data_IF_529081990545
#
_entry.id   IF_529081990545
#
_cell.length_a   1.000
_cell.length_b   1.000
_cell.length_c   1.000
_cell.angle_alpha   90.00
_cell.angle_beta   90.00
_cell.angle_gamma   90.00
#
_symmetry.space_group_name_H-M   'P 1'
#
loop_
_entity.id
_entity.type
_entity.pdbx_description
1 polymer ?
#
# COMPACT_ATOMS: atom_id res chain seq x y z
N UNK A 1 -4.36 46.53 19.18
CA UNK A 1 -3.15 45.68 19.33
C UNK A 1 -4.09 44.52 18.38
N UNK A 2 -4.14 44.00 17.05
CA UNK A 2 -4.29 42.86 16.45
C UNK A 2 -3.46 42.16 16.78
N UNK A 3 -3.18 40.84 17.43
CA UNK A 3 -2.74 39.88 17.37
C UNK A 3 -2.67 39.58 15.96
N UNK A 4 -1.61 39.78 15.19
CA UNK A 4 -1.31 38.85 13.61
C UNK A 4 -0.91 37.23 14.33
N UNK A 5 -1.91 36.38 14.53
CA UNK A 5 -0.85 34.75 14.27
C UNK A 5 -0.51 34.86 12.91
N UNK A 6 0.86 34.57 12.99
CA UNK A 6 1.47 34.10 11.39
C UNK A 6 1.08 32.31 11.85
N UNK A 7 0.29 32.11 10.75
CA UNK A 7 0.15 30.83 10.21
C UNK A 7 0.82 30.39 9.91
N UNK A 8 1.71 29.42 10.81
CA UNK A 8 3.05 28.14 10.44
C UNK A 8 2.92 28.36 9.01
N UNK A 9 4.30 28.79 8.17
CA UNK A 9 4.25 28.04 7.13
C UNK A 9 4.80 26.32 7.37
N UNK A 10 3.38 25.94 7.05
CA UNK A 10 3.42 24.55 7.15
C UNK A 10 4.64 24.10 6.01
N UNK A 11 5.42 23.41 6.78
CA UNK A 11 6.82 22.26 5.96
C UNK A 11 5.82 20.95 5.04
N UNK A 12 5.44 21.44 4.04
CA UNK A 12 4.87 20.62 2.84
C UNK A 12 5.73 19.30 3.17
N UNK A 13 5.41 17.89 3.02
CA UNK A 13 5.44 17.17 3.65
C UNK A 13 6.89 16.64 2.12
N UNK A 14 8.30 16.11 2.66
CA UNK A 14 8.99 16.02 1.95
C UNK A 14 8.56 14.19 1.55
N UNK A 15 8.53 13.97 0.06
CA UNK A 15 8.55 12.80 -1.01
C UNK A 15 9.61 11.53 -0.04
N UNK A 16 8.77 10.69 0.39
CA UNK A 16 10.05 9.60 0.58
C UNK A 16 10.80 8.70 -0.28
N UNK A 17 12.08 8.95 -0.07
CA UNK A 17 12.77 8.45 -1.51
C UNK A 17 12.42 6.40 -1.34
N UNK A 18 12.27 6.04 -2.37
CA UNK A 18 11.14 4.82 -2.59
C UNK A 18 12.90 3.43 -3.26
N UNK A 19 13.08 2.39 -2.67
CA UNK A 19 13.61 1.32 -3.16
C UNK A 19 15.02 1.60 -2.85
N UNK A 20 16.08 0.97 -3.56
CA UNK A 20 17.43 1.51 -3.52
C UNK A 20 17.91 2.27 -4.56
N UNK A 21 17.75 3.37 -4.85
CA UNK A 21 17.88 4.58 -5.58
C UNK A 21 19.84 4.11 -6.61
N UNK A 22 20.20 4.25 -7.32
CA UNK A 22 21.65 4.83 -7.75
C UNK A 22 21.83 5.88 -8.42
N UNK A 23 22.42 6.75 -8.03
CA UNK A 23 23.16 8.34 -8.05
C UNK A 23 23.37 8.25 -10.20
N UNK A 24 23.13 8.99 -10.50
CA UNK A 24 23.47 9.38 -11.77
C UNK A 24 24.69 10.59 -11.81
N UNK A 25 26.09 10.54 -12.56
CA UNK A 25 26.71 11.27 -12.23
C UNK A 25 27.71 11.60 -13.79
N UNK A 26 26.63 10.82 -14.49
CA UNK A 26 27.05 10.80 -16.24
C UNK A 26 27.11 12.19 -16.93
N UNK A 27 27.54 12.65 -18.23
CA UNK A 27 26.87 13.50 -19.18
C UNK A 27 25.00 13.75 -19.07
N UNK A 28 24.97 15.33 -19.30
CA UNK A 28 23.64 15.60 -19.66
C UNK A 28 22.68 15.18 -20.11
N UNK A 29 22.79 14.77 -21.47
CA UNK A 29 22.26 13.92 -22.56
C UNK A 29 22.83 12.54 -23.04
N UNK A 30 22.12 11.49 -22.95
CA UNK A 30 22.50 10.13 -23.37
C UNK A 30 21.18 9.80 -24.36
N UNK A 31 21.94 9.19 -25.70
CA UNK A 31 20.97 8.46 -26.51
C UNK A 31 21.55 6.81 -26.08
N UNK A 32 20.40 6.38 -25.79
CA UNK A 32 20.66 4.74 -25.84
C UNK A 32 20.34 3.58 -27.05
N UNK A 33 20.94 2.74 -28.13
CA UNK A 33 20.49 2.13 -28.82
C UNK A 33 20.48 0.56 -28.37
N UNK A 34 20.71 0.33 -27.05
CA UNK A 34 21.05 -1.37 -26.62
C UNK A 34 20.31 -1.55 -25.00
N UNK A 35 19.38 -0.78 -24.92
CA UNK A 35 18.62 -0.90 -23.60
C UNK A 35 19.54 -0.66 -22.65
N UNK A 36 21.05 0.22 -22.53
CA UNK A 36 21.75 0.51 -21.05
C UNK A 36 21.71 1.58 -21.05
N UNK A 37 21.55 2.31 -20.09
CA UNK A 37 22.25 4.19 -19.66
C UNK A 37 23.66 3.90 -19.78
N UNK A 38 24.53 4.77 -20.41
CA UNK A 38 25.99 4.55 -20.19
C UNK A 38 26.77 6.13 -20.37
N UNK A 39 26.72 6.09 -18.75
CA UNK A 39 27.42 7.73 -18.33
C UNK A 39 27.37 7.59 -16.86
N UNK A 40 28.56 7.13 -16.56
CA UNK A 40 29.43 6.91 -15.30
C UNK A 40 28.84 6.51 -14.08
N UNK A 41 27.54 5.21 -14.67
CA UNK A 41 26.79 4.56 -13.98
C UNK A 41 25.45 3.79 -14.45
N UNK A 42 26.43 2.61 -15.20
CA UNK A 42 24.92 2.38 -15.98
C UNK A 42 23.70 2.19 -15.07
N UNK A 43 22.55 2.15 -15.58
CA UNK A 43 21.48 1.49 -15.15
C UNK A 43 20.86 0.39 -16.10
N UNK A 44 20.59 -0.51 -15.25
CA UNK A 44 19.84 -1.95 -15.38
C UNK A 44 18.43 -2.13 -16.02
N UNK A 45 18.05 -2.62 -16.39
CA UNK A 45 16.16 -2.11 -16.49
C UNK A 45 15.69 -2.94 -15.00
N UNK A 46 14.53 -2.11 -14.26
CA UNK A 46 14.15 -2.37 -13.39
C UNK A 46 14.98 -1.41 -12.38
N UNK A 47 15.93 -0.75 -12.49
CA UNK A 47 16.80 -0.04 -11.46
C UNK A 47 15.68 1.11 -11.57
N UNK A 48 16.42 1.98 -10.00
CA UNK A 48 15.86 2.92 -9.37
C UNK A 48 16.58 4.21 -10.20
N UNK A 49 16.31 5.49 -11.30
CA UNK A 49 17.39 6.56 -11.37
C UNK A 49 17.19 7.86 -10.21
N UNK A 50 18.39 7.87 -9.22
CA UNK A 50 18.22 9.15 -9.01
C UNK A 50 18.68 10.51 -9.59
N UNK A 51 18.52 11.44 -9.54
CA UNK A 51 19.24 12.99 -10.00
C UNK A 51 19.26 13.72 -9.40
N UNK A 52 20.08 14.34 -8.73
CA UNK A 52 20.18 15.36 -7.43
C UNK A 52 21.75 16.17 -7.38
N UNK A 53 21.39 16.73 -8.48
CA UNK A 53 22.51 17.65 -8.97
C UNK A 53 22.29 19.16 -9.10
N UNK A 54 21.25 19.40 -9.13
CA UNK A 54 20.83 20.28 -10.29
C UNK A 54 20.75 20.71 -11.78
N UNK A 55 21.09 19.92 -12.25
CA UNK A 55 21.49 19.99 -13.62
C UNK A 55 20.16 19.48 -14.40
N UNK A 56 19.98 19.68 -15.88
CA UNK A 56 18.99 19.41 -16.85
C UNK A 56 19.60 17.98 -17.39
N UNK A 57 19.11 16.97 -17.53
CA UNK A 57 18.93 15.79 -18.13
C UNK A 57 17.95 15.52 -19.41
N UNK A 58 18.84 14.56 -20.24
CA UNK A 58 17.89 14.03 -21.67
C UNK A 58 18.49 12.87 -21.57
N UNK A 59 17.77 12.52 -21.64
CA UNK A 59 17.64 10.47 -22.06
C UNK A 59 16.91 10.32 -23.23
N UNK A 60 16.90 9.74 -23.96
CA UNK A 60 16.74 9.46 -25.66
C UNK A 60 16.68 7.65 -25.52
N UNK A 61 15.79 7.26 -26.24
CA UNK A 61 15.67 5.73 -26.46
C UNK A 61 15.28 5.50 -27.85
N UNK A 62 16.00 4.50 -28.55
CA UNK A 62 15.42 3.71 -29.49
C UNK A 62 14.47 2.85 -29.54
N UNK A 63 14.45 1.86 -28.54
CA UNK A 63 13.55 0.72 -28.26
C UNK A 63 13.34 1.47 -26.67
N UNK A 64 12.11 0.07 -26.33
CA UNK A 64 11.67 1.01 -25.07
C UNK A 64 12.44 0.09 -23.61
N UNK A 65 12.35 0.96 -22.87
CA UNK A 65 13.18 0.33 -21.73
C UNK A 65 12.55 0.81 -20.33
N UNK A 66 12.56 -0.81 -19.41
CA UNK A 66 12.31 -0.33 -18.19
C UNK A 66 13.13 0.49 -17.28
N UNK A 67 12.19 1.14 -16.37
CA UNK A 67 12.54 1.64 -15.08
C UNK A 67 12.49 1.13 -13.74
N UNK A 68 13.33 1.04 -12.91
CA UNK A 68 12.22 0.38 -11.45
C UNK A 68 11.62 2.07 -10.86
N UNK A 69 12.69 3.18 -11.04
CA UNK A 69 11.51 4.07 -10.23
C UNK A 69 12.62 5.43 -11.28
N UNK A 70 12.05 6.56 -10.85
CA UNK A 70 12.68 8.16 -11.13
C UNK A 70 12.71 8.28 -9.85
N UNK A 71 13.63 9.29 -9.06
CA UNK A 71 14.32 10.34 -8.07
C UNK A 71 14.79 11.08 -8.40
N UNK A 72 13.88 12.68 -8.59
CA UNK A 72 14.25 14.11 -8.98
C UNK A 72 14.61 14.63 -7.56
N UNK A 73 15.84 15.14 -7.30
CA UNK A 73 15.77 16.02 -6.60
C UNK A 73 17.04 17.53 -6.51
N UNK A 74 17.11 18.31 -5.48
CA UNK A 74 17.93 19.52 -5.76
C UNK A 74 17.97 20.36 -6.99
N UNK A 75 16.53 20.50 -7.56
CA UNK A 75 16.19 21.32 -8.79
C UNK A 75 16.63 20.91 -9.92
N UNK A 76 17.14 19.58 -9.94
CA UNK A 76 17.59 18.55 -11.54
C UNK A 76 16.46 18.33 -12.33
N UNK A 77 16.11 19.06 -13.45
CA UNK A 77 15.50 18.47 -14.81
C UNK A 77 15.73 16.90 -15.19
N UNK A 78 14.69 16.45 -15.67
CA UNK A 78 15.15 15.06 -16.54
C UNK A 78 14.04 14.87 -17.72
N UNK A 79 14.23 14.76 -18.98
CA UNK A 79 13.87 15.30 -20.16
C UNK A 79 14.08 13.55 -20.43
N UNK A 80 12.77 12.99 -20.81
CA UNK A 80 12.66 11.21 -21.34
C UNK A 80 11.92 11.26 -22.84
N UNK A 81 12.91 11.16 -23.77
CA UNK A 81 12.44 11.42 -25.42
C UNK A 81 12.52 9.67 -25.65
N UNK A 82 12.04 9.50 -26.71
CA UNK A 82 12.28 8.28 -27.95
C UNK A 82 12.66 9.26 -29.59
N UNK A 83 13.39 8.35 -29.72
CA UNK A 83 14.48 9.03 -31.16
C UNK A 83 13.83 8.14 -32.26
N UNK A 84 12.90 6.97 -32.39
CA UNK A 84 11.84 6.56 -32.78
C UNK A 84 10.54 6.61 -33.35
N UNK A 85 9.74 7.13 -34.24
CA UNK A 85 8.52 7.51 -34.22
C UNK A 85 7.75 5.70 -34.18
N UNK A 86 7.56 5.27 -33.59
CA UNK A 86 7.05 3.64 -33.38
C UNK A 86 6.01 3.98 -32.57
N UNK A 87 5.13 3.14 -32.61
CA UNK A 87 3.88 2.90 -31.61
C UNK A 87 4.05 2.06 -30.44
N UNK A 88 5.08 1.95 -30.09
CA UNK A 88 5.96 1.38 -28.74
C UNK A 88 6.19 2.67 -27.24
N UNK A 89 5.84 2.20 -25.88
CA UNK A 89 6.47 3.02 -25.47
C UNK A 89 7.99 3.52 -25.12
N UNK A 90 8.25 4.21 -24.91
CA UNK A 90 9.47 5.04 -24.84
C UNK A 90 9.94 4.67 -23.29
N UNK A 91 9.11 4.22 -22.72
CA UNK A 91 9.53 4.21 -21.16
C UNK A 91 8.26 3.10 -20.58
N UNK A 92 8.67 2.12 -19.75
CA UNK A 92 7.85 1.06 -18.71
C UNK A 92 8.19 1.18 -17.53
N UNK A 93 7.48 1.91 -16.29
CA UNK A 93 7.74 1.21 -14.91
C UNK A 93 6.77 0.55 -14.77
N UNK A 94 6.93 -0.52 -13.91
CA UNK A 94 5.77 -1.38 -13.32
C UNK A 94 6.35 -2.00 -11.81
N UNK A 95 5.53 -1.64 -10.56
CA UNK A 95 5.73 -1.92 -9.06
C UNK A 95 6.89 -0.68 -8.63
N UNK A 96 7.25 0.76 -9.58
CA UNK A 96 8.21 1.19 -9.25
C UNK A 96 7.59 2.55 -8.94
N UNK A 97 8.57 3.59 -8.48
CA UNK A 97 8.14 4.84 -7.79
C UNK A 97 8.53 5.94 -8.81
N UNK A 98 8.35 7.58 -8.61
CA UNK A 98 8.15 8.73 -8.80
C UNK A 98 8.50 9.38 -8.13
N UNK A 99 9.84 9.67 -7.34
CA UNK A 99 9.85 11.20 -6.56
C UNK A 99 10.10 12.54 -7.36
N UNK A 100 9.66 13.92 -7.84
CA UNK A 100 10.10 14.76 -8.02
C UNK A 100 9.72 15.84 -6.78
N UNK A 101 11.13 15.99 -6.39
CA UNK A 101 11.19 17.54 -5.25
C UNK A 101 11.15 18.60 -5.66
N UNK A 102 11.53 19.09 -4.97
CA UNK A 102 10.91 20.87 -4.86
C UNK A 102 12.08 21.64 -5.88
N UNK A 103 11.80 21.96 -6.46
CA UNK A 103 11.85 23.06 -7.94
C UNK A 103 12.26 21.82 -9.04
N UNK A 104 12.47 20.55 -8.57
CA UNK A 104 12.85 19.57 -9.58
C UNK A 104 11.00 19.24 -10.73
N UNK A 105 11.82 18.98 -12.00
CA UNK A 105 10.96 18.60 -13.05
C UNK A 105 11.36 17.15 -14.05
N UNK A 106 10.02 16.77 -14.05
CA UNK A 106 10.20 15.30 -14.76
C UNK A 106 9.13 16.05 -16.52
N UNK A 107 10.24 15.69 -17.68
CA UNK A 107 9.42 15.97 -18.56
C UNK A 107 9.27 14.44 -19.40
N UNK A 108 8.19 14.26 -19.42
CA UNK A 108 7.87 12.55 -20.31
C UNK A 108 7.28 13.09 -21.39
N UNK A 109 8.40 13.26 -22.80
CA UNK A 109 8.21 13.58 -23.76
C UNK A 109 7.41 12.80 -24.82
N UNK A 110 7.90 11.42 -25.02
CA UNK A 110 6.89 10.33 -25.50
C UNK A 110 6.10 9.72 -24.84
N UNK A 111 5.47 8.57 -25.55
CA UNK A 111 4.58 6.99 -24.85
C UNK A 111 5.08 6.79 -23.59
N UNK A 112 4.32 6.60 -22.88
CA UNK A 112 4.76 5.76 -21.21
C UNK A 112 3.93 4.96 -20.57
N UNK A 113 4.03 4.08 -20.39
CA UNK A 113 3.08 2.83 -19.81
C UNK A 113 3.87 2.95 -18.32
N UNK A 114 2.62 2.39 -17.03
CA UNK A 114 2.95 3.35 -15.94
C UNK A 114 2.16 2.26 -15.50
N UNK A 115 2.16 0.69 -14.95
CA UNK A 115 1.39 0.04 -13.68
C UNK A 115 1.98 -0.37 -12.29
N UNK A 116 1.10 -0.03 -11.46
CA UNK A 116 1.38 -0.30 -9.98
C UNK A 116 2.26 0.86 -9.43
N UNK A 117 2.72 2.06 -10.05
CA UNK A 117 3.69 2.84 -9.88
C UNK A 117 2.98 4.40 -8.94
N UNK A 118 3.75 4.25 -7.41
CA UNK A 118 3.82 5.25 -6.81
C UNK A 118 4.43 7.07 -7.15
N UNK A 119 3.74 7.86 -7.64
CA UNK A 119 4.46 9.15 -7.92
C UNK A 119 4.36 10.41 -7.03
N UNK A 120 4.88 10.72 -6.26
CA UNK A 120 5.09 12.02 -5.29
C UNK A 120 5.81 13.38 -6.13
N UNK A 121 5.20 13.80 -5.40
CA UNK A 121 5.29 15.57 -6.30
C UNK A 121 5.75 16.65 -5.19
N UNK A 122 6.62 17.23 -4.56
CA UNK A 122 6.95 17.67 -3.85
C UNK A 122 6.45 18.91 -4.09
N UNK A 123 5.92 20.28 -3.05
CA UNK A 123 5.52 21.70 -3.25
C UNK A 123 6.53 22.38 -4.28
N UNK A 124 6.39 22.54 -5.52
CA UNK A 124 7.12 23.49 -6.01
C UNK A 124 7.67 22.22 -7.18
N UNK A 125 7.55 20.80 -7.18
CA UNK A 125 7.56 19.97 -8.25
C UNK A 125 6.74 20.23 -9.29
N UNK A 126 7.46 19.59 -10.57
CA UNK A 126 6.45 19.57 -11.78
C UNK A 126 6.90 18.16 -12.75
N UNK A 127 5.57 17.73 -12.84
CA UNK A 127 5.92 16.42 -14.14
C UNK A 127 4.92 16.73 -14.98
N UNK A 128 5.34 17.12 -16.41
CA UNK A 128 5.04 16.98 -17.61
C UNK A 128 4.90 15.72 -18.26
N UNK A 129 3.61 15.43 -18.64
CA UNK A 129 3.03 14.62 -19.96
C UNK A 129 2.86 15.12 -21.70
N UNK A 130 3.34 14.74 -22.69
CA UNK A 130 3.88 15.30 -24.05
C UNK A 130 3.96 16.36 -24.21
N UNK A 131 5.31 16.94 -23.68
CA UNK A 131 6.01 17.98 -22.88
C UNK A 131 6.47 18.69 -24.51
N UNK A 132 6.50 18.07 -25.75
CA UNK A 132 6.64 18.40 -27.15
C UNK A 132 5.69 19.03 -27.59
N UNK A 133 5.73 20.32 -28.36
CA UNK A 133 4.56 20.95 -29.10
C UNK A 133 5.07 20.58 -30.22
N UNK A 134 4.72 19.40 -31.24
CA UNK A 134 4.71 19.15 -32.65
C UNK A 134 3.39 18.93 -32.90
N UNK A 135 2.50 20.09 -33.39
CA UNK A 135 0.95 19.56 -33.43
C UNK A 135 0.64 18.47 -34.15
N UNK A 136 -0.09 17.97 -33.63
CA UNK A 136 -0.40 16.51 -34.47
C UNK A 136 -0.09 15.51 -33.79
N UNK A 137 1.19 15.19 -33.21
CA UNK A 137 1.62 13.64 -32.67
C UNK A 137 1.17 13.75 -31.35
N UNK A 138 0.12 13.02 -31.03
CA UNK A 138 -0.49 13.04 -29.47
C UNK A 138 0.16 11.47 -29.23
N UNK A 139 1.00 11.76 -27.91
CA UNK A 139 1.36 10.47 -27.10
C UNK A 139 0.43 10.13 -26.19
N UNK A 140 0.14 8.63 -26.31
CA UNK A 140 -1.14 7.86 -25.31
C UNK A 140 -0.04 7.72 -24.30
N UNK A 141 -0.31 7.92 -23.09
CA UNK A 141 0.10 7.79 -21.40
C UNK A 141 -1.05 6.51 -20.70
N UNK A 142 -0.69 5.78 -20.87
CA UNK A 142 -1.01 4.37 -19.99
C UNK A 142 -0.87 4.34 -18.54
N UNK A 143 -2.52 3.93 -17.63
CA UNK A 143 -1.92 4.02 -16.49
C UNK A 143 -2.84 3.35 -15.81
N UNK A 144 -2.51 1.88 -14.96
CA UNK A 144 -2.76 1.02 -14.66
C UNK A 144 -2.11 1.20 -12.87
N UNK A 145 -3.22 1.25 -12.08
CA UNK A 145 -3.09 0.78 -10.96
C UNK A 145 -2.21 2.51 -10.07
N UNK A 146 -2.30 3.31 -10.71
CA UNK A 146 -0.96 4.45 -10.60
C UNK A 146 -1.55 5.71 -9.34
N UNK A 147 -0.61 6.02 -8.42
CA UNK A 147 -0.87 6.97 -6.90
C UNK A 147 -0.25 7.75 -7.70
N UNK A 148 -0.99 9.23 -7.55
CA UNK A 148 0.34 10.63 -7.77
C UNK A 148 -0.19 11.41 -6.82
N UNK A 149 0.96 11.77 -5.66
CA UNK A 149 0.35 12.07 -4.76
C UNK A 149 1.13 14.19 -4.93
N UNK A 150 0.28 14.69 -4.89
CA UNK A 150 0.57 16.32 -5.17
C UNK A 150 0.48 16.64 -3.86
N UNK A 151 2.07 17.23 -3.22
CA UNK A 151 2.47 17.26 -1.80
C UNK A 151 2.24 19.11 -1.56
N UNK A 152 1.32 19.50 -1.95
CA UNK A 152 1.10 21.36 -2.20
C UNK A 152 0.74 21.66 -3.07
N UNK A 153 0.32 23.36 -2.75
CA UNK A 153 -0.38 23.77 -4.21
C UNK A 153 0.54 24.06 -5.41
N UNK A 154 1.91 24.00 -5.05
CA UNK A 154 2.73 24.21 -6.27
C UNK A 154 3.32 23.13 -6.81
N UNK A 155 3.02 21.64 -6.21
CA UNK A 155 3.02 20.46 -7.28
C UNK A 155 2.55 20.69 -7.85
N UNK A 156 2.98 20.43 -9.49
CA UNK A 156 2.44 20.61 -10.76
C UNK A 156 2.00 18.97 -11.47
N UNK A 157 1.02 19.44 -11.89
CA UNK A 157 1.13 17.57 -12.85
C UNK A 157 0.33 18.61 -14.40
N UNK A 158 0.86 18.49 -15.27
CA UNK A 158 0.45 19.09 -17.13
C UNK A 158 0.43 17.85 -17.77
N UNK A 159 -0.79 17.48 -18.41
CA UNK A 159 -1.03 16.42 -19.66
C UNK A 159 -0.82 17.01 -20.49
N UNK A 160 -0.20 17.99 -20.87
CA UNK A 160 0.37 18.74 -22.45
C UNK A 160 -0.88 18.43 -23.59
N UNK A 161 -0.49 17.79 -24.53
CA UNK A 161 -1.71 16.99 -25.96
C UNK A 161 -1.82 15.64 -25.44
N UNK A 162 -1.57 15.02 -24.91
CA UNK A 162 -1.52 13.61 -24.36
C UNK A 162 -2.66 12.87 -24.77
N UNK A 163 -2.59 11.73 -25.04
CA UNK A 163 -3.81 10.86 -24.78
C UNK A 163 -3.95 9.82 -23.87
N UNK A 164 -4.82 9.77 -22.97
CA UNK A 164 -4.95 9.35 -21.74
C UNK A 164 -5.51 7.67 -21.81
N UNK A 165 -5.02 7.13 -21.32
CA UNK A 165 -5.56 5.23 -21.23
C UNK A 165 -5.54 5.52 -19.94
N UNK A 166 -6.61 4.86 -18.83
CA UNK A 166 -6.81 5.12 -17.93
C UNK A 166 -7.47 3.30 -17.80
N UNK A 167 -6.55 2.24 -17.35
CA UNK A 167 -6.98 1.15 -17.18
C UNK A 167 -8.27 0.42 -16.02
N UNK A 168 -9.35 0.33 -16.35
CA UNK A 168 -10.91 -0.02 -15.82
C UNK A 168 -10.69 -0.10 -14.66
N UNK A 169 -9.84 -1.25 -13.96
CA UNK A 169 -10.00 -1.97 -12.86
C UNK A 169 -9.17 -0.98 -12.07
N UNK A 170 -7.38 -0.58 -12.31
CA UNK A 170 -6.64 -0.10 -11.01
C UNK A 170 -6.38 1.26 -11.54
N UNK A 171 -7.20 1.73 -12.68
CA UNK A 171 -7.11 3.80 -12.56
C UNK A 171 -6.02 3.96 -12.33
N UNK A 172 -6.06 5.47 -12.21
CA UNK A 172 -4.92 6.49 -11.97
C UNK A 172 -5.73 6.90 -9.98
N UNK A 173 -4.95 7.21 -9.07
CA UNK A 173 -5.62 7.89 -7.62
C UNK A 173 -4.38 9.72 -7.78
N UNK A 174 -5.33 10.35 -7.83
CA UNK A 174 -4.87 11.31 -7.87
C UNK A 174 -4.85 11.97 -6.75
N UNK A 175 -4.05 12.67 -5.47
CA UNK A 175 -4.12 12.81 -4.50
C UNK A 175 -3.32 14.19 -4.46
N UNK A 176 -3.92 15.33 -3.43
CA UNK A 176 -3.34 16.73 -3.16
C UNK A 176 -3.68 17.38 -3.91
N UNK A 177 -4.57 16.93 -5.11
CA UNK A 177 -5.36 18.13 -5.85
C UNK A 177 -6.24 19.18 -5.35
N UNK A 178 -5.91 20.56 -5.91
CA UNK A 178 -6.20 21.88 -5.15
C UNK A 178 -7.72 22.29 -6.14
N UNK A 179 -7.71 21.44 -7.27
CA UNK A 179 -8.75 22.18 -7.79
C UNK A 179 -10.49 21.64 -7.88
N UNK A 180 -11.45 22.47 -8.76
CA UNK A 180 -12.89 21.66 -8.19
C UNK A 180 -13.27 21.01 -9.98
N UNK A 181 -14.12 20.16 -9.54
CA UNK A 181 -14.53 19.53 -10.50
C UNK A 181 -15.10 19.78 -11.80
N UNK A 182 -14.58 19.39 -12.96
CA UNK A 182 -15.00 20.08 -14.04
C UNK A 182 -15.78 19.66 -15.00
N UNK A 183 -15.58 18.00 -15.27
CA UNK A 183 -15.86 17.23 -15.66
C UNK A 183 -17.82 16.76 -15.64
N UNK A 184 -18.70 17.21 -16.42
CA UNK A 184 -20.04 16.95 -16.29
C UNK A 184 -20.48 16.32 -17.26
N UNK A 185 -20.11 15.66 -18.13
CA UNK A 185 -20.25 14.62 -18.46
C UNK A 185 -21.02 15.07 -19.78
N UNK A 186 -20.64 16.12 -20.07
CA UNK A 186 -21.29 16.79 -21.65
C UNK A 186 -20.32 17.54 -22.40
N UNK A 187 -19.27 17.63 -21.62
CA UNK A 187 -18.09 18.07 -22.79
C UNK A 187 -16.53 18.36 -22.08
N UNK A 188 -15.83 17.88 -22.52
CA UNK A 188 -14.56 17.60 -22.94
C UNK A 188 -13.75 19.23 -22.67
N UNK A 189 -13.19 19.66 -21.57
CA UNK A 189 -12.76 20.92 -21.39
C UNK A 189 -11.71 21.68 -22.37
N UNK A 190 -12.06 22.68 -23.07
CA UNK A 190 -11.26 23.06 -24.40
C UNK A 190 -9.53 23.64 -23.90
N UNK A 191 -8.88 22.77 -23.50
CA UNK A 191 -7.68 23.22 -22.07
C UNK A 191 -8.19 24.21 -21.23
N UNK A 192 -7.45 23.57 -20.13
CA UNK A 192 -7.19 24.39 -18.58
C UNK A 192 -6.97 23.97 -17.62
N UNK A 193 -6.97 24.39 -16.65
CA UNK A 193 -6.20 24.15 -15.31
C UNK A 193 -7.20 24.07 -13.88
N UNK A 194 -7.52 23.48 -13.57
CA UNK A 194 -7.97 22.91 -12.20
C UNK A 194 -7.36 22.74 -11.23
N UNK A 195 -6.68 23.68 -9.99
CA UNK A 195 -6.09 23.48 -8.90
C UNK A 195 -4.14 23.67 -9.91
N UNK A 196 -3.64 22.58 -9.27
CA UNK A 196 -2.52 22.14 -9.79
C UNK A 196 -2.12 21.25 -10.86
N UNK A 197 -3.45 21.10 -11.64
CA UNK A 197 -3.24 20.13 -12.96
C UNK A 197 -3.58 20.83 -14.24
N UNK A 198 -3.04 20.58 -15.38
CA UNK A 198 -2.86 21.73 -16.65
C UNK A 198 -3.06 20.74 -17.84
N UNK A 199 -4.35 21.19 -18.59
CA UNK A 199 -4.53 20.42 -20.30
C UNK A 199 -4.43 21.50 -20.83
N UNK A 200 -4.11 20.68 -22.51
CA UNK A 200 -4.33 21.64 -23.49
C UNK A 200 -5.47 20.61 -24.40
N UNK A 201 -5.70 21.72 -25.21
CA UNK A 201 -7.28 21.39 -25.90
C UNK A 201 -7.38 20.61 -26.26
N UNK A 202 -5.80 19.70 -26.67
CA UNK A 202 -5.53 18.46 -27.53
C UNK A 202 -5.95 17.19 -26.68
N UNK A 203 -5.74 17.40 -25.64
CA UNK A 203 -5.94 16.38 -24.25
C UNK A 203 -6.90 15.75 -24.62
N UNK A 204 -7.06 14.42 -25.25
CA UNK A 204 -8.11 12.91 -25.22
C UNK A 204 -8.40 12.37 -23.40
N UNK A 205 -9.39 12.38 -22.89
CA UNK A 205 -10.12 11.47 -21.93
C UNK A 205 -9.34 11.72 -20.25
N UNK A 206 -9.25 13.28 -20.87
CA UNK A 206 -8.66 14.28 -19.65
C UNK A 206 -9.72 13.80 -18.61
N UNK A 207 -11.31 13.73 -18.84
CA UNK A 207 -12.41 13.26 -17.68
C UNK A 207 -11.88 12.15 -17.49
N UNK A 208 -11.37 11.27 -18.12
CA UNK A 208 -11.39 9.78 -17.14
C UNK A 208 -10.33 9.89 -16.33
N UNK A 209 -9.18 11.06 -15.99
CA UNK A 209 -8.33 11.50 -15.03
C UNK A 209 -8.82 12.30 -14.00
N UNK A 210 -9.85 13.20 -14.25
CA UNK A 210 -10.68 13.43 -13.43
C UNK A 210 -12.09 12.86 -12.82
N UNK A 211 -12.16 12.17 -13.36
CA UNK A 211 -13.79 11.16 -12.80
C UNK A 211 -13.05 9.93 -12.73
N UNK A 212 -12.02 9.50 -12.92
CA UNK A 212 -11.40 8.16 -12.46
C UNK A 212 -10.55 8.27 -11.41
N UNK A 213 -11.62 9.07 -10.73
CA UNK A 213 -11.82 8.83 -9.46
C UNK A 213 -12.66 7.53 -9.24
N UNK A 214 -12.17 6.57 -9.65
CA UNK A 214 -12.57 5.65 -9.23
C UNK A 214 -11.45 5.23 -7.85
N UNK A 215 -12.80 5.91 -6.98
CA UNK A 215 -12.87 6.33 -5.54
C UNK A 215 -11.98 5.11 -4.92
N UNK A 216 -10.27 5.29 -4.72
CA UNK A 216 -9.95 3.99 -3.55
C UNK A 216 -10.98 4.57 -2.46
N UNK A 217 -11.66 3.46 -1.89
CA UNK A 217 -12.07 3.38 -0.35
C UNK A 217 -12.24 4.93 0.46
N UNK A 218 -13.38 6.00 -0.03
CA UNK A 218 -13.25 6.88 0.60
C UNK A 218 -13.19 6.89 2.34
N UNK A 219 -11.46 6.43 2.84
CA UNK A 219 -11.62 6.12 3.68
C UNK A 219 -11.02 8.05 4.69
N UNK A 220 -12.07 8.18 5.35
CA UNK A 220 -11.53 9.65 6.36
C UNK A 220 -10.41 9.18 6.88
N UNK A 221 -10.32 7.92 7.85
CA UNK A 221 -9.51 7.19 8.76
C UNK A 221 -9.36 5.90 8.06
N UNK A 222 -7.88 5.65 8.53
CA UNK A 222 -7.51 4.26 8.50
C UNK A 222 -6.40 3.90 9.84
N UNK A 223 -7.02 3.75 10.85
CA UNK A 223 -5.52 3.46 11.91
C UNK A 223 -5.86 2.07 12.64
N UNK A 224 -4.71 1.60 13.28
CA UNK A 224 -4.14 0.18 13.59
C UNK A 224 -3.50 0.63 15.24
N UNK A 225 -4.01 0.09 16.42
CA UNK A 225 -3.35 0.11 17.63
C UNK A 225 -3.07 -1.82 17.79
N UNK A 226 -1.96 -1.86 18.30
CA UNK A 226 -1.44 -3.26 18.71
C UNK A 226 -2.20 -2.80 20.52
N UNK A 227 -2.58 -4.66 20.76
CA UNK A 227 -3.13 -4.42 22.16
C UNK A 227 -2.52 -5.45 22.77
N UNK A 228 -1.74 -5.09 24.04
CA UNK A 228 -0.74 -5.83 24.14
C UNK A 228 -1.02 -7.22 25.13
N UNK A 229 -2.02 -6.43 25.73
CA UNK A 229 -2.98 -7.29 26.88
C UNK A 229 -3.13 -8.88 26.15
N UNK A 230 -4.40 -8.63 25.20
CA UNK A 230 -4.49 -9.83 24.30
C UNK A 230 -4.23 -10.42 22.95
N UNK A 231 -3.03 -9.85 22.78
CA UNK A 231 -2.51 -9.56 21.60
C UNK A 231 -3.07 -9.86 20.37
N UNK A 232 -3.75 -8.38 20.49
CA UNK A 232 -4.48 -8.38 18.89
C UNK A 232 -4.21 -7.11 18.38
N UNK A 233 -4.17 -6.94 17.10
CA UNK A 233 -4.22 -5.26 16.36
C UNK A 233 -5.84 -5.33 16.52
N UNK A 234 -5.90 -3.78 16.85
CA UNK A 234 -7.64 -3.20 16.83
C UNK A 234 -7.22 -2.39 15.60
N UNK A 235 -8.04 -2.76 14.17
CA UNK A 235 -8.34 -1.76 12.89
C UNK A 235 -9.70 -1.00 13.20
N UNK A 236 -8.92 0.55 12.83
CA UNK A 236 -10.19 1.14 12.88
C UNK A 236 -10.57 2.25 11.81
N UNK A 237 -11.64 2.23 11.08
CA UNK A 237 -11.79 3.12 10.15
C UNK A 237 -12.80 3.28 9.38
N UNK A 238 -13.30 4.51 8.98
CA UNK A 238 -14.34 5.34 8.79
C UNK A 238 -14.05 5.56 7.31
N UNK A 239 -15.47 5.39 6.77
CA UNK A 239 -15.92 5.62 5.38
C UNK A 239 -16.26 7.07 5.39
N UNK A 240 -15.96 7.85 4.02
CA UNK A 240 -16.88 8.99 4.18
C UNK A 240 -18.16 8.83 3.63
N UNK A 241 -18.20 7.88 2.38
CA UNK A 241 -19.33 7.20 1.84
C UNK A 241 -19.26 6.46 0.91
N UNK A 242 -20.17 5.80 0.89
CA UNK A 242 -20.24 4.10 0.73
C UNK A 242 -21.32 4.09 -0.50
N UNK A 243 -20.91 3.56 -1.73
CA UNK A 243 -21.82 3.21 -2.83
C UNK A 243 -21.44 1.74 -3.47
N UNK A 244 -22.38 1.23 -4.06
CA UNK A 244 -22.86 -0.09 -3.77
C UNK A 244 -22.10 -1.25 -3.23
N UNK A 245 -21.91 -0.49 -1.97
CA UNK A 245 -20.70 -1.38 -1.35
C UNK A 245 -20.82 -2.88 -0.62
N UNK A 246 -20.87 -3.89 -1.03
CA UNK A 246 -21.03 -5.15 -0.53
C UNK A 246 -20.65 -5.24 0.97
N UNK A 247 -19.49 -5.45 1.21
CA UNK A 247 -18.29 -5.77 2.01
C UNK A 247 -17.24 -5.04 1.92
N UNK A 248 -15.98 -4.68 3.32
CA UNK A 248 -14.45 -5.00 3.45
C UNK A 248 -14.21 -6.54 3.38
N UNK A 249 -13.15 -5.96 2.98
CA UNK A 249 -11.92 -7.81 3.08
C UNK A 249 -10.80 -7.06 4.09
N UNK A 250 -10.34 -7.57 5.13
CA UNK A 250 -9.52 -6.70 6.02
C UNK A 250 -8.25 -7.79 5.33
N UNK A 251 -7.34 -7.39 4.86
CA UNK A 251 -5.96 -7.41 4.08
C UNK A 251 -5.24 -7.53 5.16
N UNK A 252 -3.90 -8.23 5.08
CA UNK A 252 -2.57 -8.51 6.02
C UNK A 252 -1.55 -9.15 5.74
N UNK A 253 -0.33 -8.31 5.86
CA UNK A 253 0.91 -9.16 5.04
C UNK A 253 1.58 -9.01 6.30
N UNK A 254 2.88 -9.87 6.49
CA UNK A 254 4.07 -10.00 7.71
C UNK A 254 4.75 -9.99 7.31
N UNK A 255 5.40 -9.11 7.99
CA UNK A 255 6.88 -8.91 8.01
C UNK A 255 7.30 -7.68 6.72
N UNK A 256 6.35 -8.41 5.78
CA UNK A 256 6.55 -7.53 4.49
C UNK A 256 5.41 -7.09 3.67
N UNK A 257 5.57 -6.24 2.49
CA UNK A 257 4.14 -6.36 1.86
C UNK A 257 3.92 -6.77 0.52
N UNK A 258 4.49 -8.05 0.51
CA UNK A 258 4.69 -8.68 -0.81
C UNK A 258 3.33 -10.07 -0.97
N UNK A 259 2.95 -10.67 0.33
CA UNK A 259 2.02 -11.53 0.53
C UNK A 259 0.71 -10.89 1.30
N UNK A 260 -0.41 -10.88 1.06
CA UNK A 260 -1.01 -10.79 1.48
C UNK A 260 -2.55 -11.98 1.50
N UNK A 261 -2.75 -11.62 2.60
CA UNK A 261 -3.98 -12.45 2.90
C UNK A 261 -5.33 -12.18 3.66
N UNK A 262 -6.52 -12.59 2.91
CA UNK A 262 -7.72 -11.97 3.51
C UNK A 262 -8.15 -12.49 4.58
N UNK A 263 -7.67 -11.64 6.46
CA UNK A 263 -8.20 -12.36 7.05
C UNK A 263 -9.22 -11.95 7.98
N UNK A 264 -10.35 -11.05 7.78
CA UNK A 264 -12.11 -11.21 8.06
C UNK A 264 -12.61 -10.17 6.94
N UNK A 265 -13.84 -10.63 6.94
CA UNK A 265 -14.67 -9.55 6.14
C UNK A 265 -15.81 -8.77 7.21
N UNK A 266 -16.17 -7.54 6.58
CA UNK A 266 -17.05 -6.97 7.26
C UNK A 266 -18.16 -6.63 6.68
N UNK A 267 -18.95 -6.38 6.59
CA UNK A 267 -20.28 -6.59 5.96
C UNK A 267 -20.17 -4.91 6.28
N UNK A 268 -20.48 -3.98 4.84
CA UNK A 268 -20.64 -2.77 4.27
C UNK A 268 -22.09 -2.49 4.46
N UNK A 269 -22.51 -0.97 4.30
CA UNK A 269 -23.44 -0.77 4.44
C UNK A 269 -24.27 -0.69 3.12
N UNK A 270 -23.71 -1.05 1.83
CA UNK A 270 -24.09 -0.69 0.39
C UNK A 270 -24.46 0.51 0.02
N UNK A 271 -25.30 1.56 0.72
CA UNK A 271 -25.01 3.13 0.35
C UNK A 271 -25.31 3.47 1.63
N UNK A 272 -24.40 5.00 1.40
CA UNK A 272 -24.48 6.11 2.19
C UNK A 272 -23.51 6.98 2.04
N UNK A 273 -24.63 8.20 2.13
CA UNK A 273 -23.53 9.98 1.99
C UNK A 273 -23.56 10.23 3.33
N UNK A 274 -23.12 9.55 4.39
CA UNK A 274 -22.57 10.03 5.80
C UNK A 274 -21.64 9.01 6.01
N UNK A 275 -20.76 9.58 6.74
CA UNK A 275 -19.22 8.73 7.41
C UNK A 275 -19.97 7.63 8.57
N UNK A 276 -19.08 6.31 8.19
CA UNK A 276 -19.34 5.27 8.79
C UNK A 276 -18.62 5.02 9.30
N UNK A 277 -18.16 4.36 10.80
CA UNK A 277 -17.09 4.25 11.39
C UNK A 277 -17.40 2.29 11.96
N UNK A 278 -16.16 1.54 11.43
CA UNK A 278 -15.87 0.06 11.51
C UNK A 278 -14.80 -0.07 12.09
N UNK A 279 -15.00 -1.14 13.12
CA UNK A 279 -13.58 -1.86 13.06
C UNK A 279 -13.42 -3.47 13.33
N UNK A 280 -12.22 -3.60 13.03
CA UNK A 280 -11.95 -4.90 13.10
C UNK A 280 -10.51 -5.84 13.57
N UNK A 281 -10.75 -6.92 14.58
CA UNK A 281 -9.41 -7.09 15.47
C UNK A 281 -8.82 -8.47 15.17
N UNK A 282 -8.32 -7.97 14.84
CA UNK A 282 -7.08 -9.45 14.20
C UNK A 282 -6.61 -9.77 15.69
N UNK A 283 -6.68 -11.10 15.59
CA UNK A 283 -6.19 -11.82 16.87
C UNK A 283 -4.85 -12.81 16.48
N UNK A 284 -4.69 -13.08 15.37
CA UNK A 284 -3.80 -14.12 15.02
C UNK A 284 -2.29 -13.32 14.80
N UNK A 285 -1.86 -12.85 15.19
CA UNK A 285 -0.24 -12.33 15.40
C UNK A 285 0.72 -13.10 15.84
N UNK A 286 1.52 -13.74 15.13
CA UNK A 286 2.41 -14.68 15.51
C UNK A 286 3.84 -13.86 17.64
N UNK A 287 3.74 -15.18 17.83
CA UNK A 287 4.30 -14.69 19.13
C UNK A 287 5.89 -13.84 19.24
N UNK A 288 6.82 -13.93 18.63
CA UNK A 288 8.12 -12.95 17.96
C UNK A 288 7.52 -11.69 17.62
N UNK A 289 8.26 -10.68 17.61
CA UNK A 289 8.34 -9.25 17.68
C UNK A 289 8.09 -9.95 16.24
N UNK A 290 7.19 -8.21 15.34
CA UNK A 290 7.47 -8.00 14.23
C UNK A 290 6.79 -6.55 13.58
N UNK A 291 6.47 -6.72 12.14
CA UNK A 291 5.60 -5.77 11.74
C UNK A 291 4.37 -6.54 11.00
N UNK A 292 3.35 -5.85 11.29
CA UNK A 292 2.10 -6.43 10.42
C UNK A 292 1.30 -5.44 9.26
N UNK A 293 1.25 -5.27 8.06
CA UNK A 293 0.69 -4.32 7.42
C UNK A 293 -0.65 -4.29 7.33
N UNK A 294 -1.44 -3.93 6.92
CA UNK A 294 -2.86 -4.21 6.65
C UNK A 294 -3.43 -3.00 6.04
N UNK A 295 -4.49 -3.28 4.98
CA UNK A 295 -5.20 -2.32 4.17
C UNK A 295 -6.66 -2.63 4.33
N UNK A 296 -7.59 -2.51 3.85
CA UNK A 296 -9.01 -2.36 3.71
C UNK A 296 -9.13 -2.62 2.28
N UNK A 297 -9.64 -3.43 1.73
CA UNK A 297 -10.14 -3.55 0.61
C UNK A 297 -11.55 -3.71 0.79
N UNK A 298 -12.34 -2.59 -0.41
CA UNK A 298 -14.14 -2.46 -0.52
C UNK A 298 -14.08 -3.40 -1.40
N UNK A 299 -15.45 -4.80 -1.54
CA UNK A 299 -15.86 -4.90 -2.63
C UNK A 299 -17.15 -4.37 -2.48
N UNK A 300 -17.66 -3.83 -4.17
CA UNK A 300 -19.09 -3.97 -4.32
C UNK A 300 -19.68 -5.14 -5.05
N UNK A 301 -21.59 -4.65 -5.24
CA UNK A 301 -22.05 -6.10 -5.55
C UNK A 301 -21.92 -6.94 -6.95
N UNK A 302 -21.11 -5.63 -7.45
CA UNK A 302 -20.76 -6.65 -8.82
C UNK A 302 -19.12 -7.17 -8.55
N UNK A 303 -18.64 -7.12 -7.80
CA UNK A 303 -16.97 -8.14 -7.20
C UNK A 303 -16.32 -7.23 -7.84
N UNK A 304 -16.55 -5.59 -8.09
CA UNK A 304 -15.58 -4.81 -8.35
C UNK A 304 -14.77 -4.81 -6.85
N UNK A 305 -13.68 -4.43 -6.92
CA UNK A 305 -12.58 -3.60 -6.00
C UNK A 305 -11.46 -2.93 -5.80
N UNK A 306 -11.46 -2.14 -4.52
CA UNK A 306 -10.48 -1.48 -4.37
C UNK A 306 -9.93 -1.22 -3.41
N UNK A 307 -8.73 -0.95 -3.20
CA UNK A 307 -7.96 -1.34 -2.01
C UNK A 307 -7.82 0.32 -1.27
N UNK A 308 -7.56 0.08 0.27
CA UNK A 308 -6.89 1.61 0.75
C UNK A 308 -5.50 1.89 0.88
N UNK A 309 -5.09 2.32 0.72
CA UNK A 309 -3.32 2.82 1.69
C UNK A 309 -3.35 1.85 2.81
N UNK A 310 -1.53 1.26 2.86
CA UNK A 310 -1.68 0.50 4.20
C UNK A 310 -1.04 1.44 5.21
N UNK A 311 -1.53 0.32 6.00
CA UNK A 311 -0.71 0.80 7.86
C UNK A 311 -0.13 0.18 8.23
N UNK A 312 0.89 0.03 9.03
CA UNK A 312 1.65 -0.88 9.69
C UNK A 312 1.52 -1.14 11.39
N UNK A 313 1.65 -1.95 12.02
CA UNK A 313 1.35 -2.55 13.10
C UNK A 313 3.03 -2.81 13.77
N UNK A 314 3.57 -2.29 14.76
CA UNK A 314 5.18 -2.88 15.61
C UNK A 314 4.22 -3.51 16.37
N UNK A 315 4.24 -4.77 16.31
CA UNK A 315 3.84 -6.22 17.67
C UNK A 315 5.13 -5.85 18.27
N UNK A 316 5.22 -5.88 19.71
CA UNK A 316 6.85 -6.65 20.46
C UNK A 316 6.47 -8.43 20.77
N UNK A 317 7.40 -9.03 21.24
CA UNK A 317 7.69 -10.48 21.44
C UNK A 317 6.77 -10.08 22.49
N UNK A 318 6.00 -11.33 23.06
CA UNK A 318 4.85 -11.81 24.22
C UNK A 318 6.20 -11.88 25.25
N UNK A 319 6.07 -10.89 26.30
CA UNK A 319 6.87 -11.40 27.60
C UNK A 319 6.19 -12.36 28.86
N UNK A 320 7.37 -13.17 29.02
CA UNK A 320 6.55 -13.92 30.69
C UNK A 320 7.90 -15.55 30.28
N UNK A 321 7.89 -16.17 31.23
CA UNK A 321 8.63 -17.05 31.84
C UNK A 321 8.09 -18.75 30.81
N UNK A 322 6.66 -18.40 30.46
CA UNK A 322 6.44 -20.03 29.97
C UNK A 322 6.40 -20.01 28.74
N UNK A 323 6.63 -20.94 28.33
CA UNK A 323 7.36 -21.35 26.80
C UNK A 323 6.27 -21.34 26.63
N UNK A 324 4.76 -21.79 26.52
CA UNK A 324 3.64 -21.88 25.68
C UNK A 324 3.04 -20.93 26.15
N UNK A 325 2.25 -20.23 25.19
CA UNK A 325 1.42 -19.53 24.91
C UNK A 325 -0.02 -19.50 24.34
N UNK A 326 -1.04 -19.20 25.34
CA UNK A 326 -2.37 -19.34 24.92
C UNK A 326 -2.77 -17.91 24.50
N UNK A 327 -3.57 -17.47 23.73
CA UNK A 327 -4.05 -16.48 23.13
C UNK A 327 -5.13 -16.46 22.24
N UNK A 328 -5.86 -15.44 22.43
CA UNK A 328 -6.54 -14.73 23.36
C UNK A 328 -7.06 -15.40 24.53
N UNK A 329 -6.83 -14.98 25.78
CA UNK A 329 -7.10 -15.68 27.02
C UNK A 329 -7.65 -14.27 28.37
N UNK A 330 -8.75 -14.18 28.66
CA UNK A 330 -10.22 -14.87 28.37
C UNK A 330 -9.98 -14.56 27.01
N UNK A 331 -10.75 -15.37 26.18
CA UNK A 331 -11.60 -15.65 25.03
C UNK A 331 -13.19 -15.70 24.82
N UNK A 332 -13.60 -15.14 23.45
CA UNK A 332 -15.49 -15.73 23.76
C UNK A 332 -15.70 -16.69 22.62
N UNK A 333 -16.42 -17.39 22.60
CA UNK A 333 -16.56 -18.42 22.27
C UNK A 333 -17.06 -18.49 20.70
N UNK A 334 -17.06 -16.97 20.41
CA UNK A 334 -16.76 -17.18 18.74
C UNK A 334 -15.24 -16.68 18.24
N UNK A 335 -14.42 -17.10 18.98
CA UNK A 335 -13.27 -16.37 19.16
C UNK A 335 -12.33 -17.49 18.69
N UNK A 336 -11.71 -17.91 17.70
CA UNK A 336 -10.35 -18.86 17.40
C UNK A 336 -9.77 -18.26 18.71
N UNK A 337 -8.94 -19.62 19.48
CA UNK A 337 -7.46 -19.22 19.94
C UNK A 337 -6.11 -20.18 19.84
N UNK A 338 -5.37 -19.54 19.78
CA UNK A 338 -3.99 -20.03 19.76
C UNK A 338 -3.23 -20.43 20.61
N UNK A 339 -2.19 -21.55 20.71
CA UNK A 339 -1.26 -21.91 21.76
C UNK A 339 0.11 -21.67 20.62
N UNK A 340 0.82 -21.37 20.94
CA UNK A 340 2.36 -21.34 20.32
C UNK A 340 3.52 -21.19 21.33
N UNK A 341 4.32 -22.39 20.89
CA UNK A 341 5.61 -22.17 21.34
C UNK A 341 6.59 -20.87 21.99
N UNK A 342 7.18 -20.21 22.40
CA UNK A 342 8.05 -19.11 22.43
C UNK A 342 8.86 -18.46 21.40
N UNK A 343 9.99 -19.90 21.59
CA UNK A 343 11.17 -19.91 20.94
C UNK A 343 11.44 -21.50 20.39
N UNK A 344 10.98 -21.90 18.76
CA UNK A 344 10.59 -23.14 18.01
C UNK A 344 12.60 -23.78 18.27
N UNK A 345 12.97 -23.28 18.59
CA UNK A 345 14.51 -23.57 18.35
C UNK A 345 14.97 -24.05 19.26
N UNK A 346 14.43 -23.85 20.55
CA UNK A 346 14.55 -24.65 21.87
C UNK A 346 13.54 -26.08 22.30
N UNK A 347 12.76 -26.31 20.77
CA UNK A 347 12.47 -27.80 21.00
C UNK A 347 13.43 -29.05 20.22
N UNK A 348 13.26 -29.81 21.03
CA UNK A 348 14.22 -30.93 20.81
C UNK A 348 13.95 -32.25 20.18
N UNK A 349 12.69 -32.49 19.11
CA UNK A 349 11.90 -33.22 18.69
C UNK A 349 11.56 -34.21 19.43
N UNK A 350 11.03 -34.00 20.73
CA UNK A 350 9.92 -34.72 21.52
C UNK A 350 8.99 -34.68 22.06
N UNK A 351 7.76 -35.98 21.68
CA UNK A 351 6.27 -36.08 21.73
C UNK A 351 5.75 -35.19 23.33
N UNK A 352 4.83 -34.48 22.48
CA UNK A 352 4.43 -33.61 24.03
C UNK A 352 3.00 -34.32 24.61
N UNK A 353 2.20 -34.59 25.49
CA UNK A 353 1.41 -34.84 26.11
C UNK A 353 1.10 -33.71 26.33
N UNK A 354 -0.88 -33.82 25.52
CA UNK A 354 -1.53 -32.79 26.00
C UNK A 354 -2.67 -33.14 26.75
N UNK A 355 -3.51 -32.57 27.69
CA UNK A 355 -4.38 -33.13 28.37
C UNK A 355 -5.16 -31.87 28.65
N UNK A 356 -6.79 -31.76 28.07
CA UNK A 356 -7.64 -30.45 28.41
C UNK A 356 -8.65 -31.52 29.16
N UNK A 357 -9.04 -30.47 30.04
CA UNK A 357 -10.32 -30.46 30.99
C UNK A 357 -10.87 -29.70 31.31
N UNK A 358 -11.95 -29.89 31.57
CA UNK A 358 -13.38 -28.93 32.28
C UNK A 358 -12.80 -29.03 33.65
N UNK A 359 -13.49 -27.77 34.40
CA UNK A 359 -13.85 -27.59 35.89
C UNK A 359 -13.92 -28.82 36.85
N UNK A 360 -14.73 -29.64 36.03
CA UNK A 360 -14.81 -31.04 36.86
C UNK A 360 -14.11 -32.32 36.52
N UNK A 361 -12.33 -31.92 36.20
CA UNK A 361 -11.95 -32.74 35.76
C UNK A 361 -11.73 -33.96 34.45
N UNK A 362 -13.11 -33.13 34.09
CA UNK A 362 -13.35 -34.23 33.22
C UNK A 362 -12.59 -34.27 31.92
N UNK A 363 -11.91 -34.61 31.04
CA UNK A 363 -11.02 -34.04 30.20
C UNK A 363 -10.47 -35.20 29.09
N UNK A 364 -9.70 -34.74 27.89
CA UNK A 364 -9.19 -35.53 26.63
C UNK A 364 -7.89 -35.54 26.88
N UNK A 365 -7.29 -36.37 26.07
CA UNK A 365 -5.51 -36.73 26.24
C UNK A 365 -5.44 -37.08 24.84
N UNK A 366 -4.37 -36.23 24.37
CA UNK A 366 -3.29 -36.77 23.25
C UNK A 366 -1.79 -36.66 23.62
N UNK A 367 -1.72 -37.71 22.20
CA UNK A 367 -0.20 -37.29 22.07
C UNK A 367 0.27 -36.74 20.59
N UNK A 368 0.90 -35.81 20.70
CA UNK A 368 1.28 -34.95 19.39
C UNK A 368 3.00 -34.68 19.00
N UNK A 369 3.29 -34.94 18.11
CA UNK A 369 4.44 -35.00 17.60
C UNK A 369 5.51 -34.01 17.56
N UNK A 370 5.17 -32.49 17.88
CA UNK A 370 5.41 -31.08 17.45
C UNK A 370 4.41 -29.75 17.99
N UNK A 371 5.09 -28.95 17.96
CA UNK A 371 4.68 -28.10 18.17
C UNK A 371 3.29 -27.46 17.21
N UNK A 372 3.33 -27.70 15.49
CA UNK A 372 2.48 -27.45 14.67
C UNK A 372 1.08 -28.22 14.83
N UNK A 373 1.53 -29.29 15.23
CA UNK A 373 0.51 -30.18 15.83
C UNK A 373 -0.40 -29.42 16.93
N UNK A 374 0.15 -29.14 18.08
CA UNK A 374 -0.47 -28.71 19.32
C UNK A 374 -1.25 -27.27 18.69
N UNK A 375 -0.66 -26.75 18.07
CA UNK A 375 -1.31 -25.80 18.05
C UNK A 375 -2.73 -25.68 16.64
N UNK A 376 -2.44 -26.78 15.94
CA UNK A 376 -3.51 -27.09 15.02
C UNK A 376 -4.81 -27.83 15.91
N UNK A 377 -4.42 -29.25 16.55
CA UNK A 377 -5.25 -29.44 17.90
C UNK A 377 -5.98 -28.37 18.48
N UNK A 378 -5.04 -27.76 18.74
CA UNK A 378 -5.78 -26.84 20.14
C UNK A 378 -6.63 -25.70 19.26
N UNK A 379 -6.90 -25.23 18.28
CA UNK A 379 -7.92 -24.41 17.08
C UNK A 379 -9.03 -25.62 16.87
N UNK A 380 -8.83 -26.77 16.64
CA UNK A 380 -9.87 -27.64 16.26
C UNK A 380 -10.48 -27.56 17.61
N UNK A 381 -10.02 -28.27 18.48
CA UNK A 381 -10.62 -28.42 19.96
C UNK A 381 -11.74 -26.99 20.31
N UNK A 382 -10.76 -26.01 20.55
CA UNK A 382 -11.88 -24.74 20.60
C UNK A 382 -12.68 -24.88 19.70
N UNK A 383 -12.64 -25.05 18.73
CA UNK A 383 -14.20 -24.51 17.38
C UNK A 383 -15.14 -25.27 17.71
N UNK A 384 -15.34 -26.59 18.56
CA UNK A 384 -16.21 -27.39 18.95
C UNK A 384 -16.85 -27.38 20.61
N UNK A 385 -16.15 -26.19 21.31
CA UNK A 385 -16.13 -26.16 22.72
C UNK A 385 -16.61 -24.70 23.15
N UNK A 386 -18.09 -25.14 24.08
CA UNK A 386 -18.13 -23.29 24.56
C UNK A 386 -17.89 -22.74 25.66
N UNK A 387 -18.74 -22.02 25.79
CA UNK A 387 -17.86 -21.01 27.18
C UNK A 387 -17.68 -21.86 28.35
N UNK A 388 -16.81 -21.49 28.78
CA UNK A 388 -16.14 -22.23 30.30
C UNK A 388 -14.87 -22.06 30.88
N UNK A 389 -14.48 -22.77 32.04
CA UNK A 389 -13.42 -22.51 32.47
C UNK A 389 -12.56 -24.28 32.41
N UNK A 390 -10.99 -23.94 30.96
CA UNK A 390 -10.75 -25.30 31.19
C UNK A 390 -9.37 -25.32 31.79
N UNK A 391 -8.73 -26.29 31.97
CA UNK A 391 -7.39 -26.96 32.19
C UNK A 391 -6.43 -27.48 31.25
N UNK A 392 -5.74 -27.05 30.90
CA UNK A 392 -4.60 -27.45 30.07
C UNK A 392 -3.35 -28.17 30.72
N UNK A 393 -2.88 -28.98 30.77
CA UNK A 393 -1.94 -29.49 31.00
C UNK A 393 -0.90 -30.26 29.66
N UNK A 394 0.06 -29.10 29.58
CA UNK A 394 1.21 -30.09 28.90
C UNK A 394 2.58 -30.36 28.93
N UNK A 395 3.07 -31.58 28.80
CA UNK A 395 4.38 -32.19 29.34
C UNK A 395 5.59 -32.85 28.31
N UNK A 396 6.25 -32.43 28.33
CA UNK A 396 7.27 -32.47 26.95
C UNK A 396 8.72 -32.86 27.36
N UNK A 397 9.04 -33.76 27.52
CA UNK A 397 10.24 -34.14 27.97
C UNK A 397 10.37 -34.04 29.52
N UNK A 398 11.29 -33.31 30.37
CA UNK A 398 11.26 -32.97 31.60
C UNK A 398 10.63 -31.71 31.91
N UNK A 399 9.92 -31.28 31.40
CA UNK A 399 9.10 -30.31 31.32
C UNK A 399 7.55 -30.50 31.37
N UNK A 400 6.73 -29.56 32.28
CA UNK A 400 5.75 -29.51 32.24
C UNK A 400 4.80 -27.97 32.29
N UNK A 401 3.71 -27.76 31.64
CA UNK A 401 2.94 -26.24 31.96
C UNK A 401 1.46 -26.48 31.97
N UNK A 402 0.94 -25.75 32.64
CA UNK A 402 -0.24 -25.91 33.03
C UNK A 402 -0.98 -24.60 32.77
N UNK A 403 -1.71 -24.79 32.09
CA UNK A 403 -2.76 -23.15 31.26
C UNK A 403 -4.01 -23.23 32.01
N UNK A 404 -4.36 -22.23 31.88
CA UNK A 404 -6.01 -22.34 32.84
C UNK A 404 -6.54 -20.99 31.33
N UNK A 405 -7.68 -21.93 31.13
CA UNK A 405 -8.18 -20.89 29.68
C UNK A 405 -9.40 -20.64 29.98
N UNK A 406 -10.25 -19.09 30.05
CA UNK A 406 -11.55 -18.84 29.78
C UNK A 406 -11.98 -18.24 29.14
N UNK A 407 -13.10 -19.26 28.88
CA UNK A 407 -14.35 -18.96 27.43
C UNK A 407 -15.37 -17.99 28.13
N UNK A 408 -15.43 -16.86 27.60
CA UNK A 408 -16.70 -16.57 27.73
C UNK A 408 -18.10 -16.70 26.76
N UNK A 409 -19.20 -16.45 26.84
CA UNK A 409 -20.05 -16.75 25.93
C UNK A 409 -20.04 -15.90 24.86
#
# INVERSE_FOLDING_TARGET
>A
MILMVMADISTFAQCSECGSPRTYSGPSTVSTTSGYWSGSGAFSQGEIAKFSTGNSYTFSVNNSFNLGGIILTGGSTLNMDKSSQGNTAAFTITNGCIVVGAGSTLNLIYFNEMSNVSVCIEDGGTVNFDSRTQSGDRDIFGFEGVTINLQGPNATLNFGAADIEVDPTNGILIEGWTGSELCDGLTAPTSGTSGNITWTSETIDICDIINARVLPIELLEFKGIFQSSNRSSLLEWTTAKEWENSHFEIERSLNDVSNWETIGIVKGQGYSDQPLSYSYTDYNLPLASGVAYYRIKQVDFSGENTSSFTISIQYSKKSGTNPWVLYPNPSNSNQSIHLELKDLETWNGEPIYLKISNSRGIGETQILQNPSEVSFYITQFFSNYGAGMYFMDLVWKDNSQTIKILRNH
#
